data_IF_921320447143
#
_entry.id   IF_921320447143
#
_cell.length_a   1.000
_cell.length_b   1.000
_cell.length_c   1.000
_cell.angle_alpha   90.00
_cell.angle_beta   90.00
_cell.angle_gamma   90.00
#
_symmetry.space_group_name_H-M   'P 1'
#
loop_
_entity.id
_entity.type
_entity.pdbx_description
1 polymer ?
#
# COMPACT_ATOMS: atom_id res chain seq x y z
N UNK A 1 34.62 30.48 -36.99
CA UNK A 1 33.07 30.41 -37.35
C UNK A 1 33.14 28.93 -35.82
N UNK A 2 32.60 28.88 -35.09
CA UNK A 2 32.45 27.46 -34.21
C UNK A 2 31.26 27.11 -34.52
N UNK A 3 31.16 25.55 -34.52
CA UNK A 3 29.78 24.83 -34.91
C UNK A 3 29.40 24.45 -32.89
N UNK A 4 28.09 24.98 -33.41
CA UNK A 4 27.41 24.37 -31.69
C UNK A 4 27.45 23.09 -31.56
N UNK A 5 27.35 22.37 -30.62
CA UNK A 5 27.86 20.40 -30.14
C UNK A 5 26.26 20.54 -30.29
N UNK A 6 26.54 18.92 -31.02
CA UNK A 6 25.22 18.32 -31.73
C UNK A 6 24.17 17.68 -30.12
N UNK A 7 22.99 18.57 -30.10
CA UNK A 7 21.75 18.29 -29.33
C UNK A 7 21.43 16.86 -29.28
N UNK A 8 21.82 16.19 -28.27
CA UNK A 8 21.65 14.93 -28.04
C UNK A 8 20.23 14.63 -27.20
N UNK A 9 19.28 15.24 -27.83
CA UNK A 9 17.69 14.53 -27.38
C UNK A 9 17.39 12.98 -27.78
N UNK A 10 17.42 12.78 -26.87
CA UNK A 10 17.09 11.07 -26.68
C UNK A 10 15.70 11.05 -27.45
N UNK A 11 15.79 9.73 -28.56
CA UNK A 11 14.65 9.67 -29.61
C UNK A 11 13.64 9.54 -28.36
N UNK A 12 12.42 9.76 -28.94
CA UNK A 12 11.29 9.89 -28.46
C UNK A 12 10.48 8.72 -28.23
N UNK A 13 10.93 7.52 -28.50
CA UNK A 13 10.11 5.90 -28.87
C UNK A 13 11.35 5.59 -27.43
N UNK A 14 12.29 5.77 -27.13
CA UNK A 14 12.74 5.51 -25.84
C UNK A 14 12.01 5.79 -24.64
N UNK A 15 11.37 6.64 -24.27
CA UNK A 15 10.62 7.01 -23.53
C UNK A 15 9.25 6.48 -23.11
N UNK A 16 8.82 6.06 -24.33
CA UNK A 16 7.44 5.33 -24.74
C UNK A 16 7.76 3.84 -24.12
N UNK A 17 8.77 3.04 -24.05
CA UNK A 17 8.85 1.87 -23.50
C UNK A 17 9.21 1.84 -22.40
N UNK A 18 9.79 2.78 -21.78
CA UNK A 18 10.46 2.96 -20.29
C UNK A 18 8.71 2.98 -19.24
N UNK A 19 8.25 3.50 -19.72
CA UNK A 19 6.84 4.24 -18.96
C UNK A 19 6.06 2.55 -18.15
N UNK A 20 5.99 1.84 -19.08
CA UNK A 20 5.65 0.23 -18.98
C UNK A 20 6.62 -0.26 -17.83
N UNK A 21 7.62 -0.61 -18.15
CA UNK A 21 8.62 -1.04 -17.35
C UNK A 21 8.60 -0.57 -16.02
N UNK A 22 8.52 0.95 -15.97
CA UNK A 22 8.30 1.60 -14.62
C UNK A 22 7.06 1.16 -13.76
N UNK A 23 6.04 1.08 -14.65
CA UNK A 23 4.92 0.87 -13.99
C UNK A 23 4.25 -0.24 -13.18
N UNK A 24 4.85 -1.46 -14.17
CA UNK A 24 5.17 -2.55 -13.80
C UNK A 24 5.79 -3.01 -12.36
N UNK A 25 7.01 -2.39 -12.29
CA UNK A 25 8.28 -2.66 -11.26
C UNK A 25 7.50 -1.85 -9.74
N UNK A 26 6.73 -0.83 -10.22
CA UNK A 26 6.09 -0.01 -9.10
C UNK A 26 5.06 -1.08 -8.11
N UNK A 27 4.07 -1.58 -9.40
CA UNK A 27 3.30 -2.31 -8.83
C UNK A 27 3.85 -3.43 -8.56
N UNK A 28 5.16 -4.26 -8.55
CA UNK A 28 5.59 -5.33 -8.09
C UNK A 28 6.18 -4.88 -6.78
N UNK A 29 7.08 -3.65 -6.81
CA UNK A 29 7.09 -2.83 -5.22
C UNK A 29 6.39 -2.83 -4.25
N UNK A 30 5.15 -2.43 -4.88
CA UNK A 30 4.01 -1.56 -3.87
C UNK A 30 3.52 -3.36 -3.47
N UNK A 31 3.31 -4.27 -4.03
CA UNK A 31 3.00 -6.05 -3.58
C UNK A 31 3.77 -6.28 -2.85
N UNK A 32 5.38 -6.18 -2.97
CA UNK A 32 5.98 -6.48 -2.17
C UNK A 32 6.49 -6.15 -0.89
N UNK A 33 5.79 -4.57 -1.19
CA UNK A 33 5.72 -3.63 0.20
C UNK A 33 4.67 -4.38 1.18
N UNK A 34 3.38 -4.36 0.27
CA UNK A 34 2.16 -4.79 0.93
C UNK A 34 2.23 -6.54 1.73
N UNK A 35 2.67 -6.72 1.52
CA UNK A 35 2.85 -8.43 1.54
C UNK A 35 4.26 -8.72 2.71
N UNK A 36 5.51 -7.99 2.72
CA UNK A 36 5.94 -7.79 3.85
C UNK A 36 5.15 -7.05 5.31
N UNK A 37 4.50 -5.84 5.00
CA UNK A 37 3.80 -5.39 5.94
C UNK A 37 2.66 -6.33 6.99
N UNK A 38 2.13 -7.37 6.15
CA UNK A 38 1.45 -8.62 6.74
C UNK A 38 1.96 -9.73 7.55
N UNK A 39 3.33 -9.80 6.75
CA UNK A 39 3.91 -10.95 7.30
C UNK A 39 4.43 -10.49 8.94
N UNK A 40 4.36 -9.15 9.16
CA UNK A 40 4.53 -8.76 10.45
C UNK A 40 3.57 -8.73 11.15
N UNK A 41 2.62 -9.38 11.60
CA UNK A 41 1.40 -9.42 12.23
C UNK A 41 1.78 -9.31 13.85
N UNK A 42 1.82 -8.13 14.23
CA UNK A 42 1.68 -8.31 16.39
C UNK A 42 1.26 -9.35 16.94
N UNK A 43 2.04 -9.82 17.92
CA UNK A 43 1.20 -11.24 18.66
C UNK A 43 -0.04 -10.69 19.06
N UNK A 44 -1.00 -11.62 19.03
CA UNK A 44 -2.26 -11.60 19.24
C UNK A 44 -2.20 -11.80 20.81
N UNK A 45 -2.94 -11.06 21.80
CA UNK A 45 -3.56 -11.15 23.39
C UNK A 45 -4.66 -10.63 23.67
N UNK A 46 -5.07 -12.05 24.95
CA UNK A 46 -6.47 -11.89 25.43
C UNK A 46 -7.16 -10.43 25.87
N UNK A 47 -8.26 -9.89 25.63
CA UNK A 47 -8.86 -8.61 26.41
C UNK A 47 -8.12 -8.74 28.52
N UNK A 48 -7.89 -9.87 28.84
CA UNK A 48 -7.43 -10.30 29.99
C UNK A 48 -6.02 -9.80 30.30
N UNK A 49 -5.01 -10.14 29.39
CA UNK A 49 -3.74 -9.95 29.50
C UNK A 49 -3.57 -8.30 29.18
N UNK A 50 -4.25 -7.90 28.61
CA UNK A 50 -4.76 -6.48 27.73
C UNK A 50 -4.89 -5.83 29.04
N UNK A 51 -6.09 -6.29 30.05
CA UNK A 51 -6.12 -5.42 31.49
C UNK A 51 -5.07 -5.39 32.54
N UNK A 52 -4.45 -6.56 32.37
CA UNK A 52 -3.20 -6.91 33.17
C UNK A 52 -2.12 -5.43 32.74
N UNK A 53 -1.99 -5.62 31.33
CA UNK A 53 -0.59 -4.32 30.86
C UNK A 53 -1.21 -3.36 31.03
N UNK A 54 -2.82 -2.83 31.07
CA UNK A 54 -3.44 -1.62 31.26
C UNK A 54 -3.13 -1.42 32.83
N UNK A 55 -3.47 -1.93 33.89
CA UNK A 55 -3.92 -1.64 35.41
C UNK A 55 -2.01 -1.44 35.44
N UNK A 56 -0.96 -1.80 35.07
CA UNK A 56 0.41 -2.09 34.97
C UNK A 56 1.27 -0.55 34.55
N UNK A 57 0.20 0.26 33.87
CA UNK A 57 0.73 1.16 33.43
C UNK A 57 1.63 0.91 32.18
N UNK A 58 1.48 0.19 31.62
CA UNK A 58 2.40 -0.58 30.13
C UNK A 58 2.18 0.00 28.94
N UNK A 59 1.07 0.51 29.19
CA UNK A 59 0.26 0.89 27.49
C UNK A 59 0.38 2.40 27.39
N UNK A 60 1.06 2.81 26.32
CA UNK A 60 1.13 4.23 25.77
C UNK A 60 -0.04 4.55 24.65
N UNK A 61 -0.17 3.74 23.64
CA UNK A 61 -1.45 4.04 23.06
C UNK A 61 -2.01 2.74 22.38
N UNK A 62 -3.63 3.12 22.15
CA UNK A 62 -4.42 1.94 21.51
C UNK A 62 -5.03 2.84 20.65
N UNK A 63 -4.87 1.69 19.34
CA UNK A 63 -5.83 2.06 18.61
C UNK A 63 -6.51 0.67 18.25
N UNK A 64 -7.76 1.38 17.93
CA UNK A 64 -9.40 0.77 17.86
C UNK A 64 -9.66 0.35 16.42
N UNK A 65 -9.83 -0.93 15.98
CA UNK A 65 -10.22 -1.25 14.30
C UNK A 65 -11.32 -2.22 14.33
N UNK A 66 -12.17 -1.65 14.58
CA UNK A 66 -14.02 -2.74 14.68
C UNK A 66 -13.58 -3.01 15.79
N UNK A 67 -13.68 -4.85 15.69
CA UNK A 67 -13.24 -5.44 16.96
C UNK A 67 -11.57 -5.85 17.52
N UNK A 68 -11.22 -5.21 16.86
CA UNK A 68 -9.50 -5.65 17.15
C UNK A 68 -9.06 -4.17 17.78
N UNK A 69 -8.10 -3.88 18.80
CA UNK A 69 -7.16 -3.33 19.00
C UNK A 69 -5.90 -3.32 18.94
N UNK A 70 -4.77 -2.29 18.63
CA UNK A 70 -3.35 -2.27 17.92
C UNK A 70 -3.05 -1.72 19.58
N UNK A 71 -2.41 -2.38 20.35
CA UNK A 71 -1.86 -1.20 21.85
C UNK A 71 -0.44 -1.39 21.57
N UNK A 72 0.03 -0.10 21.31
CA UNK A 72 2.02 0.06 21.71
C UNK A 72 2.20 0.48 22.85
N UNK A 73 3.31 -0.54 23.76
CA UNK A 73 3.91 -0.84 25.08
C UNK A 73 4.73 0.50 25.27
N UNK A 74 4.26 0.66 26.59
CA UNK A 74 6.01 1.44 26.59
C UNK A 74 6.99 1.09 26.72
N UNK A 75 8.21 1.57 26.14
CA UNK A 75 9.86 0.79 26.30
C UNK A 75 10.15 0.79 28.02
N UNK A 76 10.39 -0.77 28.44
CA UNK A 76 11.47 -1.63 27.59
C UNK A 76 10.68 -2.35 26.77
N UNK A 77 8.86 -2.61 26.77
CA UNK A 77 8.45 -4.08 26.53
C UNK A 77 8.78 -4.23 24.80
N UNK A 78 9.10 -6.09 25.10
CA UNK A 78 8.86 -6.69 23.66
C UNK A 78 7.92 -7.90 23.76
N UNK A 79 7.02 -7.48 22.73
CA UNK A 79 7.35 -6.95 21.74
C UNK A 79 6.48 -5.69 21.87
N UNK A 80 6.54 -4.44 21.07
CA UNK A 80 6.72 -3.14 21.50
C UNK A 80 5.04 -2.93 21.17
N UNK A 81 4.61 -3.66 20.22
CA UNK A 81 2.63 -3.67 19.74
C UNK A 81 2.42 -4.78 19.94
N UNK A 82 1.14 -5.28 20.23
CA UNK A 82 0.56 -6.46 20.67
C UNK A 82 -1.03 -6.14 19.54
N UNK A 83 -2.03 -6.86 19.56
CA UNK A 83 -3.25 -7.33 18.94
C UNK A 83 -4.05 -7.45 19.94
N UNK A 84 -5.08 -6.70 20.41
CA UNK A 84 -6.04 -7.11 21.06
C UNK A 84 -7.59 -7.57 20.65
N UNK A 85 -7.98 -9.03 20.70
CA UNK A 85 -9.43 -8.60 19.85
C UNK A 85 -10.47 -8.37 21.13
N UNK A 86 -11.27 -7.05 20.83
CA UNK A 86 -12.40 -6.87 21.87
C UNK A 86 -13.97 -7.38 21.83
N UNK A 87 -14.24 -7.75 23.23
CA UNK A 87 -15.40 -7.66 23.12
C UNK A 87 -16.57 -6.45 22.18
N UNK A 88 -17.23 -7.23 21.60
CA UNK A 88 -18.25 -6.38 20.74
C UNK A 88 -19.04 -5.11 21.54
N UNK A 89 -19.42 -5.31 22.87
CA UNK A 89 -19.52 -3.94 23.76
C UNK A 89 -18.74 -3.03 24.40
N UNK A 90 -17.12 -3.71 23.68
CA UNK A 90 -15.99 -2.99 24.49
C UNK A 90 -15.87 -1.98 22.83
N UNK A 91 -15.44 -2.38 21.90
CA UNK A 91 -15.56 -2.13 20.37
C UNK A 91 -15.99 -0.53 20.04
N UNK A 92 -16.19 0.07 20.80
CA UNK A 92 -17.20 1.09 20.64
C UNK A 92 -16.88 2.72 21.04
N UNK A 93 -17.22 3.75 21.03
CA UNK A 93 -16.23 4.82 21.17
C UNK A 93 -16.93 5.38 22.84
N UNK A 94 -18.59 4.39 23.26
CA UNK A 94 -19.00 4.50 24.46
C UNK A 94 -18.69 3.94 25.40
N UNK A 95 -17.56 3.37 25.47
CA UNK A 95 -17.22 2.17 26.03
C UNK A 95 -16.83 2.32 27.75
N UNK A 96 -16.70 2.07 28.43
CA UNK A 96 -16.05 2.11 29.73
C UNK A 96 -14.71 2.11 29.89
N UNK A 97 -14.08 1.09 28.53
CA UNK A 97 -12.60 0.94 28.54
C UNK A 97 -11.87 2.48 28.15
N UNK A 98 -12.98 3.34 27.34
CA UNK A 98 -12.53 4.87 27.19
C UNK A 98 -12.27 5.57 28.70
N UNK A 99 -12.91 5.61 29.38
CA UNK A 99 -12.82 6.23 30.78
C UNK A 99 -11.59 5.67 31.32
N UNK A 100 -11.27 4.26 31.34
CA UNK A 100 -10.10 3.36 31.92
C UNK A 100 -9.21 4.23 31.50
N UNK A 101 -8.87 4.13 30.01
CA UNK A 101 -7.72 4.57 29.26
C UNK A 101 -7.25 6.15 29.16
N UNK A 102 -8.58 7.02 29.11
CA UNK A 102 -8.40 8.28 30.04
C UNK A 102 -7.65 8.67 31.60
N UNK A 103 -7.71 7.47 32.60
CA UNK A 103 -8.02 7.77 33.56
C UNK A 103 -6.31 7.92 33.27
N UNK A 104 -5.72 6.58 32.99
CA UNK A 104 -4.31 6.69 33.09
C UNK A 104 -3.88 7.21 31.68
N UNK A 105 -4.29 8.32 31.37
CA UNK A 105 -3.35 9.24 30.03
C UNK A 105 -3.14 8.28 29.14
N UNK A 106 -3.58 7.28 28.56
CA UNK A 106 -3.42 6.96 27.53
C UNK A 106 -3.88 7.18 26.18
N UNK A 107 -2.60 7.33 24.77
CA UNK A 107 -3.26 7.79 23.92
C UNK A 107 -4.07 6.79 23.26
N UNK A 108 -5.76 7.00 23.01
CA UNK A 108 -6.31 6.39 21.95
C UNK A 108 -7.26 7.17 20.99
N UNK A 109 -7.02 6.40 19.53
CA UNK A 109 -8.06 6.43 18.52
C UNK A 109 -8.60 5.16 18.18
N UNK A 110 -9.90 6.00 17.52
CA UNK A 110 -10.56 4.56 16.69
C UNK A 110 -10.11 5.09 15.17
N UNK A 111 -10.25 4.16 14.47
CA UNK A 111 -9.77 4.22 13.01
C UNK A 111 -10.92 3.23 12.77
N UNK A 112 -11.46 3.90 11.46
CA UNK A 112 -12.04 2.98 10.30
C UNK A 112 -11.63 2.51 9.45
N UNK A 113 -11.73 1.03 9.12
CA UNK A 113 -10.81 0.39 8.61
C UNK A 113 -11.65 1.19 7.13
N UNK A 114 -10.25 1.14 6.62
CA UNK A 114 -10.27 1.60 5.21
C UNK A 114 -10.98 0.81 3.81
N UNK A 115 -12.36 0.94 3.86
CA UNK A 115 -13.27 0.19 2.87
C UNK A 115 -12.29 -0.16 1.41
N UNK A 116 -12.34 1.33 1.16
CA UNK A 116 -11.76 1.65 0.10
C UNK A 116 -10.32 0.96 -0.73
N UNK A 117 -9.90 0.76 0.74
CA UNK A 117 -7.92 -0.03 0.07
C UNK A 117 -8.51 -1.94 0.01
N UNK A 118 -9.71 -2.14 0.40
CA UNK A 118 -9.70 -3.22 -0.04
C UNK A 118 -10.78 -3.77 -1.02
N UNK A 119 -11.27 -2.63 -1.16
CA UNK A 119 -11.93 -2.37 -2.90
C UNK A 119 -11.00 -2.52 -3.79
N UNK A 120 -9.87 -1.63 -3.93
CA UNK A 120 -8.99 -1.41 -4.34
C UNK A 120 -8.03 -3.22 -4.73
N UNK A 121 -7.84 -3.43 -3.44
CA UNK A 121 -6.88 -4.81 -3.23
C UNK A 121 -7.83 -6.36 -4.01
N UNK A 122 -8.78 -6.08 -4.25
CA UNK A 122 -10.26 -6.58 -4.40
C UNK A 122 -10.11 -6.75 -6.00
N UNK A 123 -10.00 -5.86 -7.05
CA UNK A 123 -10.62 -4.99 -8.43
C UNK A 123 -8.76 -5.31 -8.73
N UNK A 124 -7.94 -5.37 -7.89
CA UNK A 124 -6.71 -5.06 -8.37
C UNK A 124 -6.08 -6.16 -9.28
N UNK A 125 -6.49 -7.53 -9.04
CA UNK A 125 -5.98 -8.47 -9.85
C UNK A 125 -6.86 -8.62 -10.95
N UNK A 126 -8.05 -8.21 -10.56
CA UNK A 126 -8.96 -8.25 -11.99
C UNK A 126 -8.38 -7.11 -13.16
N UNK A 127 -8.06 -6.05 -12.90
CA UNK A 127 -7.33 -4.94 -13.50
C UNK A 127 -5.69 -5.54 -14.38
N UNK A 128 -5.14 -6.00 -13.22
CA UNK A 128 -3.77 -6.81 -13.59
C UNK A 128 -4.32 -7.99 -14.66
N UNK A 129 -5.13 -8.81 -14.53
CA UNK A 129 -5.49 -9.96 -15.53
C UNK A 129 -5.88 -9.34 -17.24
N UNK A 130 -7.03 -8.05 -16.90
CA UNK A 130 -7.32 -7.89 -18.23
C UNK A 130 -6.09 -6.57 -18.77
N UNK A 131 -6.13 -5.59 -17.87
CA UNK A 131 -5.12 -4.66 -17.98
C UNK A 131 -3.54 -4.80 -18.43
N UNK A 132 -2.85 -5.69 -18.42
CA UNK A 132 -1.53 -5.91 -18.42
C UNK A 132 -1.73 -6.27 -19.91
N UNK A 133 -2.43 -7.55 -19.95
CA UNK A 133 -2.47 -8.21 -21.32
C UNK A 133 -2.85 -6.93 -22.39
N UNK A 134 -3.89 -6.47 -22.32
CA UNK A 134 -4.32 -5.46 -23.20
C UNK A 134 -3.71 -4.27 -23.79
N UNK A 135 -3.04 -3.90 -22.39
CA UNK A 135 -1.84 -2.76 -22.22
C UNK A 135 -0.51 -3.40 -23.57
N UNK A 136 -0.23 -4.41 -23.17
CA UNK A 136 1.04 -5.21 -23.75
C UNK A 136 0.47 -5.07 -25.49
N UNK A 137 -0.60 -5.83 -25.84
CA UNK A 137 -1.41 -5.87 -26.93
C UNK A 137 -1.70 -4.48 -27.56
N UNK A 138 -1.94 -3.69 -27.14
CA UNK A 138 -2.27 -1.94 -27.53
C UNK A 138 -0.60 -1.63 -28.15
N UNK A 139 0.12 -1.88 -27.06
CA UNK A 139 1.89 -0.71 -27.49
C UNK A 139 2.43 -2.57 -28.74
N UNK A 140 2.27 -3.39 -28.95
CA UNK A 140 2.40 -4.54 -29.90
C UNK A 140 1.87 -3.67 -31.09
N UNK A 141 0.57 -3.79 -31.25
CA UNK A 141 -0.62 -3.36 -32.13
C UNK A 141 -0.02 -2.08 -32.49
N UNK A 142 0.22 -1.18 -31.87
CA UNK A 142 1.14 0.35 -32.74
C UNK A 142 2.30 0.42 -33.04
N UNK A 143 3.10 -0.42 -31.95
CA UNK A 143 4.64 -1.29 -32.79
C UNK A 143 4.65 -1.94 -34.57
N UNK A 144 3.37 -2.80 -34.46
CA UNK A 144 3.14 -3.69 -35.73
C UNK A 144 3.05 -2.30 -37.23
N UNK A 145 2.19 -1.67 -36.78
CA UNK A 145 1.45 -0.84 -37.39
C UNK A 145 2.46 0.63 -37.73
N UNK A 146 3.69 0.58 -37.20
CA UNK A 146 4.79 1.49 -37.15
C UNK A 146 5.89 0.82 -38.36
N UNK A 147 6.09 -0.35 -38.53
CA UNK A 147 6.66 -0.88 -39.34
C UNK A 147 5.83 -1.10 -40.37
N UNK A 148 5.08 -1.09 -40.73
CA UNK A 148 4.28 -0.94 -42.17
C UNK A 148 4.40 0.33 -43.37
N UNK A 149 5.05 1.18 -42.82
CA UNK A 149 5.10 2.16 -43.63
C UNK A 149 6.37 2.19 -44.47
N UNK A 150 5.91 1.70 -45.62
CA UNK A 150 6.50 1.35 -47.36
C UNK A 150 7.47 2.48 -47.34
N UNK A 151 8.97 2.09 -47.08
CA UNK A 151 10.01 3.04 -47.95
C UNK A 151 9.36 3.89 -49.18
N UNK A 152 8.69 5.61 -49.06
CA UNK A 152 8.63 6.11 -50.04
C UNK A 152 9.07 5.96 -51.05
N UNK A 153 8.86 5.56 -52.64
CA UNK A 153 9.91 5.35 -54.02
C UNK A 153 9.84 6.60 -53.94
N UNK A 154 10.99 7.34 -53.82
CA UNK A 154 11.73 8.80 -54.50
C UNK A 154 12.08 7.91 -56.03
N UNK A 155 10.81 7.51 -57.39
CA UNK A 155 10.73 7.66 -58.24
C UNK A 155 10.28 9.13 -58.78
N UNK A 156 10.06 9.80 -58.22
CA UNK A 156 9.94 11.46 -58.43
C UNK A 156 11.10 12.68 -58.74
N UNK A 157 12.04 12.04 -60.40
CA UNK A 157 12.92 13.33 -60.87
C UNK A 157 14.28 12.73 -61.09
#
# INVERSE_FOLDING_TARGET
MTQPPPSSRPPPWFSALLLPGVAALLLVAAGAWLFWTQLRSPPSVTYAQFQTLLDGGQVSRVVVREITATVDLREPARPATVRVRLPSSLAVPDSSLITELETQNVDYRFEAPSQWLGILLNVLPVILLIGVPVFFLTILLLWLLRRRSPPGNLSER
#
